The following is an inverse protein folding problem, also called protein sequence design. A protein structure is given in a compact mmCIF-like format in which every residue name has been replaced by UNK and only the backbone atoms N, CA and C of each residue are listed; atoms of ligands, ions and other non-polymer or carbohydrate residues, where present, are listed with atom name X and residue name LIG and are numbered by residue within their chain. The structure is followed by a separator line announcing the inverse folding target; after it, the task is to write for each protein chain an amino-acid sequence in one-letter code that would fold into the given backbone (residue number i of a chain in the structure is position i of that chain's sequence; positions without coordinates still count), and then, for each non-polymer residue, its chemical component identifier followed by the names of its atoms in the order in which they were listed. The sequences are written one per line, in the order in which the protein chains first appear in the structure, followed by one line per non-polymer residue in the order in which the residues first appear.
data_IF_889221414812
#
_entry.id   IF_889221414812
#
_cell.length_a   1.000
_cell.length_b   1.000
_cell.length_c   1.000
_cell.angle_alpha   90.00
_cell.angle_beta   90.00
_cell.angle_gamma   90.00
#
_symmetry.space_group_name_H-M   'P 1'
#
loop_
_entity.id
_entity.type
_entity.pdbx_description
1 polymer ?
#
# COMPACT_ATOMS: atom_id res chain seq x y z
N UNK A 1 18.52 -11.50 4.34
CA UNK A 1 19.50 -11.52 6.05
C UNK A 1 19.66 -12.89 6.37
N UNK A 2 18.52 -14.18 6.54
CA UNK A 2 19.00 -15.29 7.22
C UNK A 2 19.82 -16.45 5.93
N UNK A 3 19.20 -16.11 4.84
CA UNK A 3 20.11 -16.73 3.51
C UNK A 3 21.34 -16.62 3.35
N UNK A 4 21.59 -14.96 3.31
CA UNK A 4 23.12 -14.64 3.06
C UNK A 4 23.45 -14.75 4.53
N UNK A 5 23.51 -15.65 5.57
CA UNK A 5 24.21 -15.81 6.96
C UNK A 5 24.48 -14.64 7.87
N UNK A 6 23.34 -13.32 7.65
CA UNK A 6 23.74 -11.98 8.37
C UNK A 6 23.01 -11.90 9.81
N UNK A 7 23.26 -11.54 10.69
CA UNK A 7 22.71 -11.63 11.74
C UNK A 7 21.71 -9.84 11.40
N UNK A 8 20.15 -10.63 11.97
CA UNK A 8 19.27 -8.93 12.13
C UNK A 8 19.31 -8.64 12.83
N UNK A 9 19.42 -7.54 13.17
CA UNK A 9 19.03 -6.53 14.55
C UNK A 9 17.80 -5.92 13.70
N UNK A 10 16.38 -5.94 14.81
CA UNK A 10 15.07 -5.77 13.80
C UNK A 10 14.47 -4.91 15.21
N UNK A 11 13.97 -3.56 14.41
CA UNK A 11 13.42 -2.87 15.66
C UNK A 11 11.73 -2.96 14.82
N UNK A 12 10.90 -3.62 15.54
CA UNK A 12 9.21 -3.42 14.93
C UNK A 12 8.98 -2.20 15.01
N UNK A 13 7.39 -1.97 14.09
CA UNK A 13 6.78 -1.60 13.95
C UNK A 13 6.10 -0.98 15.06
N UNK A 14 5.52 0.25 15.54
CA UNK A 14 4.59 0.30 16.87
C UNK A 14 3.32 -0.34 16.40
N UNK A 15 2.82 -0.46 15.06
CA UNK A 15 1.67 -1.15 14.72
C UNK A 15 1.94 -2.66 14.30
N UNK A 16 2.89 -2.99 14.56
CA UNK A 16 3.00 -4.73 14.41
C UNK A 16 3.94 -5.25 15.36
N UNK A 17 3.88 -5.71 16.46
CA UNK A 17 4.69 -5.80 17.72
C UNK A 17 4.49 -7.57 17.77
N UNK A 18 3.46 -8.27 17.33
CA UNK A 18 2.81 -9.09 17.75
C UNK A 18 3.30 -10.37 16.69
N UNK A 19 2.53 -10.03 14.98
CA UNK A 19 3.22 -11.03 13.98
C UNK A 19 4.46 -11.34 13.75
N UNK A 20 4.98 -10.55 13.90
CA UNK A 20 6.42 -10.90 13.63
C UNK A 20 7.62 -11.38 15.06
N UNK A 21 6.79 -11.51 15.99
CA UNK A 21 7.72 -12.57 17.46
C UNK A 21 6.54 -13.51 16.94
N UNK A 22 6.02 -13.69 16.50
CA UNK A 22 5.11 -15.10 16.56
C UNK A 22 5.88 -15.86 15.30
N UNK A 23 6.18 -15.49 14.25
CA UNK A 23 6.83 -15.99 13.28
C UNK A 23 8.37 -16.23 13.79
N UNK A 24 8.99 -15.74 14.12
CA UNK A 24 10.19 -16.27 14.89
C UNK A 24 10.50 -17.34 15.79
N UNK A 25 9.34 -17.27 16.61
CA UNK A 25 8.93 -18.09 17.89
C UNK A 25 8.73 -19.52 16.99
N UNK A 26 8.23 -19.45 16.15
CA UNK A 26 7.25 -20.71 14.90
C UNK A 26 8.84 -21.25 13.95
N UNK A 27 9.40 -20.46 14.01
CA UNK A 27 10.28 -20.53 12.87
C UNK A 27 11.85 -21.36 14.17
N UNK A 28 11.34 -21.09 15.01
CA UNK A 28 12.50 -21.27 16.46
C UNK A 28 12.42 -22.66 16.95
N UNK A 29 10.76 -23.29 16.19
CA UNK A 29 10.02 -24.51 16.78
C UNK A 29 11.17 -25.58 15.86
N UNK A 30 11.14 -24.86 14.55
CA UNK A 30 11.73 -25.51 13.42
C UNK A 30 12.80 -25.75 13.43
N UNK A 31 13.93 -24.95 14.11
CA UNK A 31 15.15 -24.87 14.33
C UNK A 31 15.38 -23.57 15.25
N UNK A 32 16.13 -23.80 16.00
CA UNK A 32 16.47 -23.18 17.40
C UNK A 32 17.30 -22.21 16.84
N UNK A 33 18.58 -22.24 16.34
CA UNK A 33 19.43 -21.67 15.38
C UNK A 33 19.08 -20.56 15.62
N UNK A 34 18.08 -20.27 14.56
CA UNK A 34 17.26 -18.70 14.26
C UNK A 34 17.68 -17.99 15.11
N UNK A 35 17.60 -17.97 16.18
CA UNK A 35 17.60 -17.36 17.46
C UNK A 35 19.24 -16.36 17.67
N UNK A 36 20.32 -17.58 17.09
CA UNK A 36 21.69 -16.59 16.97
C UNK A 36 21.46 -15.58 16.51
N UNK A 37 20.87 -15.96 14.98
CA UNK A 37 20.68 -14.60 13.93
C UNK A 37 19.75 -13.38 13.75
N UNK A 38 18.82 -13.91 15.26
CA UNK A 38 17.74 -12.54 15.18
C UNK A 38 17.42 -12.28 16.59
N UNK A 39 18.06 -10.27 16.46
CA UNK A 39 17.53 -9.83 17.79
C UNK A 39 16.35 -8.91 17.58
N UNK A 40 15.03 -8.79 18.20
CA UNK A 40 14.25 -7.94 18.56
C UNK A 40 14.44 -6.58 19.49
N UNK A 41 15.14 -5.83 19.35
CA UNK A 41 15.00 -4.35 19.78
C UNK A 41 13.92 -3.31 19.86
N UNK A 42 13.40 -2.64 21.05
CA UNK A 42 12.52 -2.09 20.77
C UNK A 42 12.65 -0.91 20.83
N UNK A 43 14.49 -0.02 21.26
CA UNK A 43 14.31 1.61 21.01
C UNK A 43 15.56 1.43 20.02
N UNK A 44 17.05 1.35 21.14
CA UNK A 44 18.06 1.82 20.31
C UNK A 44 19.04 0.71 19.43
N UNK A 45 18.87 0.17 18.48
CA UNK A 45 19.40 -0.65 17.52
C UNK A 45 20.81 -0.80 17.57
N UNK A 46 22.01 0.34 18.26
CA UNK A 46 23.18 -0.32 18.64
C UNK A 46 24.08 -0.04 17.28
N UNK A 47 25.22 -0.97 17.08
CA UNK A 47 25.59 -0.71 16.00
C UNK A 47 25.39 -1.79 15.31
N UNK A 48 25.72 -1.64 13.43
CA UNK A 48 24.90 -1.97 12.63
C UNK A 48 26.13 -2.13 11.71
N UNK A 49 26.49 -2.46 10.41
CA UNK A 49 27.09 -3.22 9.13
C UNK A 49 26.05 -2.19 7.85
N UNK A 50 24.66 -2.52 8.41
CA UNK A 50 24.21 -2.04 6.96
C UNK A 50 22.73 -1.98 7.48
N UNK A 51 21.75 -1.04 7.16
CA UNK A 51 20.71 -0.80 6.85
C UNK A 51 18.92 -1.28 5.89
N UNK A 52 18.13 -2.15 6.27
CA UNK A 52 17.12 -1.85 5.65
C UNK A 52 16.18 -1.21 6.40
N UNK A 53 15.52 -0.27 5.91
CA UNK A 53 13.97 0.38 6.64
C UNK A 53 12.99 0.81 5.75
N UNK A 54 11.78 0.33 5.94
CA UNK A 54 10.77 0.68 5.13
C UNK A 54 10.21 1.64 6.36
N UNK A 55 9.35 2.33 5.28
CA UNK A 55 7.86 3.63 6.28
C UNK A 55 7.55 4.30 5.30
N UNK A 56 7.03 5.33 5.37
CA UNK A 56 6.06 6.26 4.88
C UNK A 56 7.11 7.65 4.50
N UNK A 57 6.81 8.07 3.21
CA UNK A 57 7.80 8.77 2.44
C UNK A 57 8.36 9.80 3.32
N UNK A 58 7.67 10.64 4.34
CA UNK A 58 7.83 11.14 5.85
C UNK A 58 9.07 10.82 6.53
N UNK A 59 8.90 9.45 7.29
CA UNK A 59 9.76 8.50 7.51
C UNK A 59 11.13 7.97 7.08
N UNK A 60 11.05 8.02 5.96
CA UNK A 60 12.41 7.84 4.82
C UNK A 60 13.27 8.99 4.39
N UNK A 61 12.81 10.52 5.05
CA UNK A 61 13.61 11.21 4.97
C UNK A 61 14.80 11.32 6.10
N UNK A 62 13.59 11.36 7.46
CA UNK A 62 14.62 10.71 8.44
C UNK A 62 15.62 9.47 8.88
N UNK A 63 15.39 8.24 7.93
CA UNK A 63 16.19 7.14 7.87
C UNK A 63 17.31 7.79 7.02
N UNK A 64 17.13 8.61 5.55
CA UNK A 64 18.33 8.61 4.85
C UNK A 64 19.28 9.69 6.04
N UNK A 65 18.42 10.66 6.68
CA UNK A 65 18.96 11.60 8.14
C UNK A 65 20.24 10.80 8.49
N UNK A 66 19.37 10.33 9.44
CA UNK A 66 19.91 8.82 10.01
C UNK A 66 21.08 7.63 9.72
N UNK A 67 20.56 7.39 8.56
CA UNK A 67 21.73 5.98 8.26
C UNK A 67 22.37 6.29 6.78
N UNK A 68 22.04 7.48 6.22
CA UNK A 68 22.51 7.79 4.93
C UNK A 68 24.39 7.35 4.85
N UNK A 69 24.81 7.34 6.39
CA UNK A 69 26.70 6.93 6.38
C UNK A 69 27.00 5.42 6.36
N UNK A 70 25.92 4.31 6.08
CA UNK A 70 25.56 3.63 6.14
C UNK A 70 25.21 2.66 5.00
N UNK A 71 25.94 1.84 4.69
CA UNK A 71 25.16 0.99 3.71
C UNK A 71 23.67 0.42 3.91
N UNK A 72 23.07 1.49 3.09
CA UNK A 72 21.64 0.86 3.29
C UNK A 72 20.59 0.77 1.98
N UNK A 73 19.51 0.23 2.53
CA UNK A 73 17.94 0.13 1.63
C UNK A 73 16.94 0.87 2.38
N UNK A 74 16.66 1.84 1.68
CA UNK A 74 15.11 2.83 2.33
C UNK A 74 14.34 2.11 0.99
N UNK A 75 13.55 2.18 1.55
CA UNK A 75 12.07 1.08 1.29
C UNK A 75 11.03 2.98 1.71
N UNK A 76 10.26 3.48 0.61
CA UNK A 76 9.20 4.59 0.46
C UNK A 76 7.97 3.58 0.19
N UNK A 77 6.78 4.70 0.89
CA UNK A 77 6.02 3.83 -0.07
C UNK A 77 5.71 3.38 -1.81
N UNK A 78 4.72 2.33 -1.36
CA UNK A 78 4.32 2.15 -2.74
C UNK A 78 3.12 1.41 -2.99
N UNK A 79 3.06 2.23 -4.42
CA UNK A 79 1.15 1.85 -4.91
C UNK A 79 1.50 1.27 -6.29
N UNK A 80 0.66 0.70 -6.40
CA UNK A 80 1.01 -0.30 -8.17
C UNK A 80 0.09 1.09 -9.11
N UNK A 81 0.01 0.68 -9.89
CA UNK A 81 -1.09 1.33 -11.07
C UNK A 81 -2.02 0.62 -12.02
N UNK A 82 -2.83 0.96 -12.49
CA UNK A 82 -2.97 -0.02 -13.40
C UNK A 82 -3.90 1.10 -15.03
N UNK A 83 -3.40 0.50 -16.01
CA UNK A 83 -3.27 1.23 -17.09
C UNK A 83 -4.99 0.09 -17.77
N UNK A 84 -5.96 0.97 -18.29
CA UNK A 84 -6.43 0.57 -18.77
C UNK A 84 -6.93 0.48 -20.27
N UNK A 85 -7.47 0.18 -21.11
CA UNK A 85 -7.07 0.17 -22.49
C UNK A 85 -8.32 0.85 -23.61
N UNK A 86 -9.35 0.44 -22.42
CA UNK A 86 -11.08 0.59 -22.87
C UNK A 86 -11.51 -0.64 -23.59
N UNK A 87 -10.87 -1.74 -23.61
CA UNK A 87 -11.59 -3.34 -24.50
C UNK A 87 -11.08 -4.04 -22.92
N UNK A 88 -11.29 -3.92 -21.97
CA UNK A 88 -11.78 -4.95 -20.93
C UNK A 88 -12.83 -5.59 -20.98
N UNK A 89 -12.39 -6.74 -20.42
CA UNK A 89 -13.80 -7.31 -20.50
C UNK A 89 -14.36 -7.52 -19.07
N UNK A 90 -15.38 -7.73 -18.45
CA UNK A 90 -16.11 -7.84 -17.18
C UNK A 90 -15.39 -8.52 -16.27
N UNK A 91 -14.49 -9.65 -16.42
CA UNK A 91 -13.69 -10.65 -15.78
C UNK A 91 -12.27 -10.06 -15.35
N UNK A 92 -11.69 -8.73 -16.53
CA UNK A 92 -10.42 -7.76 -16.17
C UNK A 92 -10.69 -6.72 -15.45
N UNK A 93 -12.16 -6.32 -15.56
CA UNK A 93 -12.60 -5.07 -14.59
C UNK A 93 -12.56 -5.51 -13.06
N UNK A 94 -13.60 -6.83 -13.06
CA UNK A 94 -13.95 -7.00 -12.06
C UNK A 94 -12.48 -8.04 -11.13
N UNK A 95 -11.10 -8.41 -11.84
CA UNK A 95 -10.06 -8.84 -11.39
C UNK A 95 -9.26 -7.49 -10.99
N UNK A 96 -9.33 -6.72 -11.71
CA UNK A 96 -8.93 -5.05 -11.48
C UNK A 96 -9.41 -5.13 -9.90
N UNK A 97 -10.64 -5.53 -9.55
CA UNK A 97 -11.45 -5.14 -8.29
C UNK A 97 -9.99 -5.62 -7.21
N UNK A 98 -9.70 -7.05 -7.12
CA UNK A 98 -9.37 -7.85 -6.34
C UNK A 98 -7.65 -7.06 -6.53
N UNK A 99 -7.02 -6.45 -7.22
CA UNK A 99 -5.74 -5.66 -7.22
C UNK A 99 -6.07 -4.14 -5.86
N UNK A 100 -7.51 -4.07 -6.25
CA UNK A 100 -7.70 -2.41 -5.48
C UNK A 100 -8.54 -2.69 -3.94
N UNK A 101 -8.98 -4.12 -3.80
CA UNK A 101 -9.82 -4.11 -2.48
C UNK A 101 -9.13 -5.30 -1.80
N UNK A 102 -8.35 -6.29 -2.14
CA UNK A 102 -7.73 -7.14 -0.99
C UNK A 102 -6.82 -6.66 -0.16
N UNK A 103 -6.97 -7.21 1.09
CA UNK A 103 -5.99 -6.39 1.92
C UNK A 103 -6.85 -5.09 2.24
N UNK A 104 -8.36 -4.44 1.65
CA UNK A 104 -8.76 -3.80 2.47
C UNK A 104 -8.07 -2.21 1.49
N UNK A 105 -7.04 -2.49 0.76
CA UNK A 105 -6.42 -1.70 0.11
C UNK A 105 -4.76 -1.27 0.71
N UNK A 106 -4.74 -2.14 1.26
CA UNK A 106 -3.51 -1.40 2.48
C UNK A 106 -2.38 -2.51 2.29
N UNK A 107 -2.17 -3.35 1.16
CA UNK A 107 -1.29 -3.72 0.33
C UNK A 107 -0.21 -3.35 -0.52
N UNK A 108 1.07 -2.93 -0.22
CA UNK A 108 2.03 -2.29 -1.00
C UNK A 108 1.71 -2.42 -2.56
N UNK A 109 1.44 -3.59 -2.92
CA UNK A 109 1.08 -3.52 -4.18
C UNK A 109 -0.51 -3.13 -4.54
N UNK A 110 -1.70 -2.95 -3.83
CA UNK A 110 -2.78 -2.21 -4.28
C UNK A 110 -2.56 -0.87 -5.39
N UNK A 111 -3.65 -1.66 -6.33
CA UNK A 111 -3.95 -0.46 -7.44
C UNK A 111 -4.49 0.64 -6.64
N UNK A 112 -3.81 2.04 -6.39
CA UNK A 112 -3.90 3.45 -6.08
C UNK A 112 -4.16 4.13 -7.14
N UNK A 113 -4.32 3.99 -8.18
CA UNK A 113 -4.07 4.47 -9.33
C UNK A 113 -4.72 3.91 -10.99
N UNK A 114 -5.15 4.15 -11.42
CA UNK A 114 -5.69 4.20 -13.17
C UNK A 114 -5.56 4.97 -13.87
N UNK A 115 -4.86 4.54 -15.21
CA UNK A 115 -5.01 5.89 -16.30
C UNK A 115 -5.94 4.94 -17.26
N UNK A 116 -6.69 5.81 -17.62
CA UNK A 116 -8.11 5.03 -18.39
C UNK A 116 -7.70 6.19 -19.89
N UNK A 117 -8.36 5.65 -21.30
CA UNK A 117 -8.68 6.68 -22.59
C UNK A 117 -9.72 7.45 -22.06
N UNK A 118 -9.65 8.16 -22.80
CA UNK A 118 -10.80 9.74 -22.66
C UNK A 118 -12.32 8.81 -22.39
N UNK A 119 -12.60 8.25 -23.36
CA UNK A 119 -13.72 7.57 -23.36
C UNK A 119 -14.17 7.01 -22.95
N UNK A 120 -13.45 6.37 -21.87
CA UNK A 120 -13.76 5.10 -20.80
C UNK A 120 -14.75 5.91 -20.02
N UNK A 121 -15.72 5.02 -19.76
CA UNK A 121 -17.16 5.29 -18.73
C UNK A 121 -16.70 4.70 -16.98
N UNK A 122 -15.90 5.73 -16.49
CA UNK A 122 -15.32 5.52 -15.04
C UNK A 122 -16.68 4.69 -14.20
N UNK A 123 -17.72 4.45 -14.55
CA UNK A 123 -19.17 4.03 -13.88
C UNK A 123 -19.09 2.03 -13.98
N UNK A 124 -18.22 2.13 -15.35
CA UNK A 124 -18.34 0.80 -15.44
C UNK A 124 -17.40 -0.16 -14.16
N UNK A 125 -16.71 0.58 -13.67
CA UNK A 125 -15.28 0.21 -12.52
C UNK A 125 -16.71 -0.23 -11.25
N UNK A 126 -17.42 0.72 -10.93
CA UNK A 126 -18.04 0.82 -9.97
C UNK A 126 -19.04 -0.51 -9.96
N UNK A 127 -19.77 -0.78 -11.27
CA UNK A 127 -20.89 -1.84 -11.97
C UNK A 127 -19.98 -2.91 -11.61
N UNK A 128 -18.90 -3.44 -11.84
CA UNK A 128 -18.06 -4.55 -11.48
C UNK A 128 -17.51 -4.56 -10.24
N UNK A 129 -17.32 -4.11 -9.29
CA UNK A 129 -16.95 -3.75 -8.14
C UNK A 129 -18.21 -3.61 -6.90
N UNK A 130 -18.66 -3.98 -6.98
CA UNK A 130 -20.36 -3.99 -5.79
C UNK A 130 -19.76 -5.24 -5.16
N UNK A 131 -19.32 -6.56 -5.54
CA UNK A 131 -19.03 -7.84 -5.28
C UNK A 131 -18.11 -7.55 -3.74
N UNK A 132 -17.15 -6.56 -3.91
CA UNK A 132 -16.09 -6.13 -2.98
C UNK A 132 -16.61 -5.56 -1.93
N UNK A 133 -18.22 -4.84 -1.84
CA UNK A 133 -18.70 -4.08 -0.59
C UNK A 133 -18.12 -4.67 0.95
N UNK A 134 -17.99 -5.77 1.12
CA UNK A 134 -17.49 -6.55 2.09
C UNK A 134 -16.84 -5.86 2.92
N UNK A 135 -15.61 -4.97 2.23
CA UNK A 135 -14.64 -4.49 2.69
C UNK A 135 -15.33 -3.31 3.60
N UNK A 136 -16.91 -3.05 3.64
CA UNK A 136 -17.41 -1.65 4.71
C UNK A 136 -17.32 -2.59 6.12
N UNK A 137 -17.43 -3.89 5.84
CA UNK A 137 -17.43 -4.52 7.44
C UNK A 137 -16.22 -3.95 8.19
N UNK A 138 -15.11 -3.71 7.56
CA UNK A 138 -13.75 -3.48 8.46
C UNK A 138 -14.02 -1.68 8.45
N UNK A 139 -14.47 -1.77 10.28
CA UNK A 139 -14.82 -0.32 10.51
C UNK A 139 -13.64 0.54 10.77
N UNK A 140 -12.16 0.42 9.84
CA UNK A 140 -11.07 1.11 9.36
C UNK A 140 -11.51 1.89 8.21
N UNK A 141 -11.58 1.11 7.48
CA UNK A 141 -11.74 0.97 5.83
C UNK A 141 -13.40 1.74 5.84
N UNK A 142 -14.00 1.83 6.71
CA UNK A 142 -15.60 2.66 6.53
C UNK A 142 -15.09 4.00 7.55
N UNK A 143 -14.44 4.13 7.77
CA UNK A 143 -13.56 5.40 9.03
C UNK A 143 -12.73 6.65 8.21
N UNK A 144 -12.16 5.31 6.89
CA UNK A 144 -11.03 5.93 6.19
C UNK A 144 -12.38 6.91 5.12
N UNK A 145 -12.69 5.96 4.26
CA UNK A 145 -14.28 6.32 3.34
C UNK A 145 -15.05 7.89 4.10
N UNK A 146 -15.93 7.59 5.30
CA UNK A 146 -16.22 8.95 5.74
C UNK A 146 -15.23 10.29 5.73
N UNK A 147 -14.07 9.55 6.12
CA UNK A 147 -13.09 10.92 6.26
C UNK A 147 -12.55 11.55 5.44
N UNK A 148 -12.13 10.55 3.89
CA UNK A 148 -11.71 11.38 2.65
C UNK A 148 -12.83 11.64 2.19
N UNK A 149 -14.05 11.43 2.12
CA UNK A 149 -15.01 12.05 1.70
C UNK A 149 -15.11 13.06 1.97
N UNK A 150 -15.30 13.23 3.34
CA UNK A 150 -15.29 14.51 3.96
C UNK A 150 -14.54 15.91 4.02
N UNK A 151 -12.88 15.28 3.43
CA UNK A 151 -12.10 16.20 2.69
C UNK A 151 -12.55 16.67 1.42
N UNK A 152 -13.08 15.95 0.54
CA UNK A 152 -13.45 16.21 -1.06
C UNK A 152 -14.56 16.73 -1.40
N UNK A 153 -15.35 16.89 0.10
CA UNK A 153 -16.52 17.94 0.42
C UNK A 153 -15.74 19.19 0.50
N UNK A 154 -15.03 19.56 1.60
CA UNK A 154 -14.35 20.63 2.19
C UNK A 154 -13.92 21.33 0.87
N UNK A 155 -12.81 20.62 0.00
CA UNK A 155 -11.87 21.12 -0.69
C UNK A 155 -12.73 21.26 -2.06
N UNK A 156 -14.05 21.13 -2.17
CA UNK A 156 -14.68 20.95 -3.10
C UNK A 156 -14.40 19.97 -4.39
N UNK A 157 -13.44 19.26 -4.13
CA UNK A 157 -13.13 18.67 -5.36
C UNK A 157 -14.32 17.32 -5.66
N UNK A 158 -14.33 17.46 -6.88
CA UNK A 158 -15.05 15.93 -7.71
C UNK A 158 -14.85 15.32 -7.47
N UNK A 159 -15.98 14.03 -7.59
CA UNK A 159 -16.16 12.65 -7.34
C UNK A 159 -17.05 11.87 -7.59
N UNK A 160 -16.57 10.52 -8.07
CA UNK A 160 -17.58 9.49 -8.00
C UNK A 160 -17.69 8.81 -7.01
N UNK A 161 -18.40 8.14 -6.88
CA UNK A 161 -18.54 7.23 -5.38
C UNK A 161 -19.95 5.99 -5.76
N UNK A 162 -19.62 4.97 -5.70
CA UNK A 162 -20.75 3.96 -4.94
C UNK A 162 -21.03 3.83 -3.75
N UNK A 163 -20.56 4.62 -2.76
CA UNK A 163 -21.02 4.84 -0.98
C UNK A 163 -20.48 3.98 -0.85
N UNK A 164 -19.13 3.37 -1.26
CA UNK A 164 -17.79 2.51 -0.31
C UNK A 164 -16.85 3.14 -0.84
N UNK A 165 -16.30 3.59 -2.29
CA UNK A 165 -14.95 4.03 -2.43
C UNK A 165 -15.71 4.73 -3.39
N UNK A 166 -14.55 5.64 -3.98
CA UNK A 166 -14.33 7.04 -4.46
C UNK A 166 -13.39 6.75 -5.48
N UNK A 167 -14.08 7.37 -6.49
CA UNK A 167 -13.04 7.53 -7.97
C UNK A 167 -12.73 9.44 -8.14
N UNK A 168 -11.21 9.68 -8.01
CA UNK A 168 -10.88 11.41 -8.23
C UNK A 168 -9.86 11.26 -9.29
N UNK A 169 -10.48 12.46 -10.06
CA UNK A 169 -9.34 12.83 -11.06
C UNK A 169 -8.18 13.45 -10.04
N UNK A 170 -6.80 12.86 -10.23
CA UNK A 170 -5.73 13.44 -10.03
C UNK A 170 -4.32 12.87 -10.97
N UNK A 171 -3.56 13.99 -10.79
CA UNK A 171 -1.92 13.63 -10.88
C UNK A 171 -1.07 12.71 -10.62
N UNK A 172 -1.49 12.60 -9.04
CA UNK A 172 -0.97 12.52 -7.87
C UNK A 172 -0.86 10.63 -8.21
N UNK A 173 0.26 10.30 -7.38
CA UNK A 173 0.53 8.35 -7.70
C UNK A 173 0.26 7.99 -6.41
N UNK A 174 -0.39 8.09 -5.11
CA UNK A 174 -0.77 8.07 -3.96
C UNK A 174 -1.77 8.14 -3.98
N UNK A 175 -2.90 7.53 -3.92
CA UNK A 175 -3.92 7.58 -3.25
C UNK A 175 -4.48 7.57 -1.76
N UNK A 176 -5.61 7.84 -1.04
CA UNK A 176 -5.66 7.74 0.47
C UNK A 176 -6.30 6.55 0.34
N UNK A 177 -6.61 5.86 1.28
CA UNK A 177 -7.66 4.76 1.44
C UNK A 177 -8.80 5.00 1.11
N UNK A 178 -9.48 3.76 0.29
CA UNK A 178 -10.79 3.87 -0.05
C UNK A 178 -10.89 5.27 -1.33
N UNK A 179 -10.27 6.00 -1.86
CA UNK A 179 -9.84 6.64 -3.13
C UNK A 179 -8.71 5.43 -4.19
N UNK A 180 -9.57 6.06 -5.15
CA UNK A 180 -8.40 5.62 -6.47
C UNK A 180 -8.66 6.65 -7.23
N UNK A 181 -7.23 7.25 -7.47
CA UNK A 181 -7.09 8.35 -8.65
C UNK A 181 -7.12 7.83 -9.71
N UNK A 182 -7.75 8.01 -10.67
CA UNK A 182 -7.91 8.44 -12.03
C UNK A 182 -6.97 9.68 -12.79
N UNK A 183 -6.13 9.22 -13.78
CA UNK A 183 -5.99 9.83 -14.95
C UNK A 183 -6.12 9.35 -16.56
N UNK A 184 -6.85 10.44 -17.19
CA UNK A 184 -6.83 10.39 -18.55
C UNK A 184 -6.16 10.74 -19.53
N UNK A 185 -5.57 9.70 -20.56
CA UNK A 185 -4.68 9.65 -21.42
C UNK A 185 -5.44 9.73 -23.12
N UNK A 186 -4.67 10.31 -24.32
CA UNK A 186 -5.27 10.24 -24.92
C UNK A 186 -4.32 9.13 -25.75
N UNK A 187 -3.15 9.02 -25.86
CA UNK A 187 -1.93 8.53 -26.23
C UNK A 187 -1.28 7.33 -25.67
N UNK A 188 -0.77 6.48 -25.68
CA UNK A 188 0.76 5.47 -24.91
C UNK A 188 1.71 6.28 -25.09
N UNK A 189 1.59 7.87 -25.53
CA UNK A 189 2.76 8.42 -24.71
C UNK A 189 3.00 9.39 -24.30
N UNK A 190 1.28 9.60 -23.74
CA UNK A 190 1.09 10.28 -22.38
C UNK A 190 0.94 9.81 -20.80
N UNK A 191 1.77 8.41 -21.25
CA UNK A 191 1.71 7.59 -20.33
C UNK A 191 3.12 7.10 -19.55
#
# INVERSE_FOLDING_TARGET
VFLSGHKAVIKLSSSDQHLFKALIHYLSVIDNRVLDFVEIRERFLGEFDAVIATGSDNSSNYFESYFGKHPHIIRKNRTSVAILTGNETEEQLNNLGKDVFYYYGLGCRNVGKVFIPEEFDKQLLFKYWEDYRYVTDNTKFKNNYDYNRALLLLNSTNYLTNDFYMLVDSNELFSPLSVLYCETYKSEQDL
#
